data_IF_747699901476
#
_entry.id   IF_747699901476
#
_cell.length_a   1.000
_cell.length_b   1.000
_cell.length_c   1.000
_cell.angle_alpha   90.00
_cell.angle_beta   90.00
_cell.angle_gamma   90.00
#
_symmetry.space_group_name_H-M   'P 1'
#
loop_
_entity.id
_entity.type
_entity.pdbx_description
1 polymer ?
#
# COMPACT_ATOMS: atom_id res chain seq x y z
N UNK A 1 -1.90 15.51 -2.58
CA UNK A 1 -1.81 14.19 -2.79
C UNK A 1 -1.28 13.63 -1.57
N UNK A 2 0.33 14.21 -1.12
CA UNK A 2 0.72 14.23 0.02
C UNK A 2 0.27 14.21 1.73
N UNK A 3 -1.21 15.11 1.27
CA UNK A 3 -1.48 15.70 2.45
C UNK A 3 -2.31 14.64 3.14
N UNK A 4 -3.10 13.67 2.11
CA UNK A 4 -3.67 12.43 2.49
C UNK A 4 -3.22 11.12 2.87
N UNK A 5 -1.65 11.32 2.39
CA UNK A 5 -1.32 10.03 2.95
C UNK A 5 -0.69 9.67 4.31
N UNK A 6 -0.80 11.21 5.08
CA UNK A 6 -0.51 10.98 6.53
C UNK A 6 -1.35 11.14 7.42
N UNK A 7 -2.50 11.16 7.13
CA UNK A 7 -4.20 11.28 8.02
C UNK A 7 -4.59 9.56 7.98
N UNK A 8 -4.30 9.11 6.61
CA UNK A 8 -4.67 7.59 6.66
C UNK A 8 -3.55 6.73 6.95
N UNK A 9 -2.37 7.01 7.05
CA UNK A 9 -1.24 6.34 8.10
C UNK A 9 -1.30 6.69 9.56
N UNK A 10 -1.80 7.86 10.44
CA UNK A 10 -1.83 8.50 11.49
C UNK A 10 -3.72 7.44 11.98
N UNK A 11 -4.52 7.32 11.32
CA UNK A 11 -5.63 7.26 11.58
C UNK A 11 -4.88 5.40 11.53
N UNK A 12 -4.86 5.25 10.69
CA UNK A 12 -4.46 3.26 11.02
C UNK A 12 -3.61 2.83 12.04
N UNK A 13 -2.02 4.12 12.21
CA UNK A 13 -1.93 3.66 13.62
C UNK A 13 -2.89 3.42 14.29
N UNK A 14 -3.04 4.70 15.21
CA UNK A 14 -3.81 5.00 16.57
C UNK A 14 -4.89 3.36 15.95
N UNK A 15 -5.82 2.86 15.52
CA UNK A 15 -6.78 1.92 14.91
C UNK A 15 -5.98 0.58 15.52
N UNK A 16 -4.68 0.29 15.17
CA UNK A 16 -3.89 -0.57 15.32
C UNK A 16 -4.12 -1.12 17.26
N UNK A 17 -3.72 -0.22 17.57
CA UNK A 17 -3.57 -0.09 19.04
C UNK A 17 -4.96 -0.20 19.50
N UNK A 18 -6.27 -0.55 19.23
CA UNK A 18 -7.40 -1.44 19.69
C UNK A 18 -7.27 -2.46 19.26
N UNK A 19 -6.44 -3.09 18.34
CA UNK A 19 -6.49 -4.53 18.16
C UNK A 19 -6.41 -5.95 19.39
N UNK A 20 -5.45 -4.49 19.91
CA UNK A 20 -5.40 -5.53 21.32
C UNK A 20 -6.31 -5.87 22.37
N UNK A 21 -6.81 -7.29 22.52
CA UNK A 21 -7.66 -8.11 22.87
C UNK A 21 -7.30 -7.83 24.83
N UNK A 22 -8.08 -6.38 25.34
CA UNK A 22 -8.49 -6.43 26.43
C UNK A 22 -9.68 -6.38 27.44
N UNK A 23 -10.54 -6.53 28.17
CA UNK A 23 -11.58 -6.90 28.84
C UNK A 23 -12.23 -5.66 28.48
N UNK A 24 -11.56 -4.41 28.29
CA UNK A 24 -12.81 -3.20 28.15
C UNK A 24 -12.75 -3.52 26.38
N UNK A 25 -12.04 -3.65 25.32
CA UNK A 25 -12.43 -4.58 23.88
C UNK A 25 -13.03 -5.41 23.87
N UNK A 26 -13.22 -6.52 24.84
CA UNK A 26 -14.01 -7.31 24.79
C UNK A 26 -15.58 -6.83 24.80
N UNK A 27 -15.77 -6.03 25.62
CA UNK A 27 -17.39 -5.30 26.33
C UNK A 27 -17.74 -4.63 25.09
N UNK A 28 -16.92 -3.48 23.99
CA UNK A 28 -16.90 -3.22 23.10
C UNK A 28 -16.72 -3.93 21.65
N UNK A 29 -16.76 -4.98 21.87
CA UNK A 29 -16.64 -5.99 20.92
C UNK A 29 -17.20 -5.87 19.79
N UNK A 30 -19.07 -4.98 19.62
CA UNK A 30 -19.34 -4.86 18.25
C UNK A 30 -19.19 -4.11 17.60
N UNK A 31 -18.51 -2.62 18.62
CA UNK A 31 -18.18 -1.52 17.72
C UNK A 31 -16.77 -1.32 17.41
N UNK A 32 -16.04 -2.08 18.07
CA UNK A 32 -14.37 -2.51 17.80
C UNK A 32 -15.00 -3.13 16.45
N UNK A 33 -15.45 -4.09 15.99
CA UNK A 33 -16.09 -5.10 15.36
C UNK A 33 -16.39 -4.25 13.84
N UNK A 34 -17.22 -3.21 14.06
CA UNK A 34 -17.93 -2.57 13.43
C UNK A 34 -16.66 -1.08 12.62
N UNK A 35 -16.00 -0.40 13.69
CA UNK A 35 -14.98 0.18 13.40
C UNK A 35 -13.53 -0.24 12.56
N UNK A 36 -13.21 -1.73 12.92
CA UNK A 36 -12.05 -2.49 12.13
C UNK A 36 -12.96 -2.58 10.07
N UNK A 37 -14.15 -2.52 10.28
CA UNK A 37 -14.60 -2.65 9.14
C UNK A 37 -14.86 -1.39 8.05
N UNK A 38 -14.85 -0.26 8.84
CA UNK A 38 -14.78 1.05 8.15
C UNK A 38 -13.35 1.33 7.75
N UNK A 39 -12.65 0.97 8.55
CA UNK A 39 -11.27 1.45 8.42
C UNK A 39 -10.18 0.51 7.32
N UNK A 40 -11.24 -0.94 7.39
CA UNK A 40 -10.72 -1.82 6.13
C UNK A 40 -11.55 -1.28 4.71
N UNK A 41 -12.64 -0.55 4.81
CA UNK A 41 -12.79 0.14 3.48
C UNK A 41 -11.99 1.29 3.09
N UNK A 42 -12.02 1.61 4.15
CA UNK A 42 -10.92 3.23 3.91
C UNK A 42 -9.89 2.70 3.07
N UNK A 43 -9.60 1.69 3.68
CA UNK A 43 -7.82 1.23 2.94
C UNK A 43 -8.26 0.36 1.84
N UNK A 44 -9.20 -0.37 1.37
CA UNK A 44 -9.71 -0.82 0.01
C UNK A 44 -9.69 0.48 -1.44
N UNK A 45 -10.30 1.76 -0.52
CA UNK A 45 -10.45 2.57 -1.18
C UNK A 45 -9.02 3.15 -1.94
N UNK A 46 -8.48 3.49 -0.72
CA UNK A 46 -7.12 4.01 -0.65
C UNK A 46 -5.78 2.91 -1.85
N UNK A 47 -6.39 1.78 -1.64
CA UNK A 47 -5.33 0.56 -2.52
C UNK A 47 -5.48 1.13 -4.18
N UNK A 48 -7.56 1.20 -4.45
CA UNK A 48 -7.47 1.71 -5.64
C UNK A 48 -6.69 2.77 -6.20
N UNK A 49 -6.62 3.66 -5.52
CA UNK A 49 -6.28 4.76 -5.83
C UNK A 49 -4.46 4.92 -6.16
N UNK A 50 -3.95 3.86 -5.32
CA UNK A 50 -2.64 3.54 -5.61
C UNK A 50 -2.44 2.37 -6.79
N UNK A 51 -3.43 1.80 -7.14
CA UNK A 51 -3.21 0.40 -8.06
C UNK A 51 -3.31 1.91 -9.61
N UNK A 52 -4.41 2.75 -9.64
CA UNK A 52 -4.61 3.36 -10.36
C UNK A 52 -3.26 4.33 -10.99
N UNK A 53 -2.68 5.01 -9.79
CA UNK A 53 -1.06 5.46 -10.29
C UNK A 53 -0.06 4.74 -10.34
N UNK A 54 0.10 3.59 -9.95
CA UNK A 54 1.16 2.46 -10.44
C UNK A 54 0.86 2.21 -11.56
N UNK A 55 -0.21 1.54 -12.17
CA UNK A 55 -0.51 1.87 -13.48
C UNK A 55 0.45 2.88 -14.50
N UNK A 56 0.05 3.90 -14.33
CA UNK A 56 0.51 5.60 -15.12
C UNK A 56 2.39 5.38 -14.44
N UNK A 57 2.87 4.99 -13.56
CA UNK A 57 4.18 5.16 -13.15
C UNK A 57 4.96 3.49 -13.83
N UNK A 58 4.77 2.92 -14.20
CA UNK A 58 4.57 1.55 -14.64
C UNK A 58 4.54 1.81 -16.31
N UNK A 59 3.93 2.43 -16.87
CA UNK A 59 3.56 2.69 -18.04
C UNK A 59 4.69 3.93 -18.49
N UNK A 60 5.35 4.56 -17.90
CA UNK A 60 6.16 5.52 -17.79
C UNK A 60 7.68 4.94 -17.67
N UNK A 61 7.65 4.15 -16.60
CA UNK A 61 9.09 3.58 -16.83
C UNK A 61 9.39 2.99 -17.67
N UNK A 62 8.32 1.98 -18.21
CA UNK A 62 8.15 1.08 -19.42
C UNK A 62 8.64 1.69 -20.78
N UNK A 63 7.93 2.71 -21.09
CA UNK A 63 8.25 3.91 -21.90
C UNK A 63 9.42 4.51 -22.50
N UNK A 64 9.96 4.95 -20.75
CA UNK A 64 10.85 5.51 -20.43
C UNK A 64 12.34 4.74 -20.78
N UNK A 65 12.10 3.87 -20.42
CA UNK A 65 13.30 2.80 -20.93
C UNK A 65 13.68 2.02 -22.38
N UNK A 66 12.08 2.14 -23.08
CA UNK A 66 11.94 1.68 -24.56
C UNK A 66 12.97 2.57 -25.31
N UNK A 67 12.42 3.94 -24.80
CA UNK A 67 13.35 5.12 -25.54
C UNK A 67 14.87 5.29 -25.44
N UNK A 68 14.78 4.64 -24.08
CA UNK A 68 16.45 4.95 -23.93
C UNK A 68 17.84 3.74 -24.44
N UNK A 69 16.98 3.04 -24.40
CA UNK A 69 17.71 1.47 -24.55
C UNK A 69 18.19 1.83 -26.28
N UNK A 70 17.77 2.26 -27.01
CA UNK A 70 18.76 2.47 -28.52
C UNK A 70 19.53 3.87 -28.58
N UNK A 71 19.68 4.37 -27.67
CA UNK A 71 20.25 5.94 -27.96
C UNK A 71 21.19 5.33 -26.50
N UNK A 72 21.33 4.76 -25.68
CA UNK A 72 22.54 4.90 -25.14
C UNK A 72 23.65 3.86 -25.31
N UNK A 73 24.76 4.22 -25.28
CA UNK A 73 26.11 3.77 -25.64
C UNK A 73 26.14 2.23 -25.25
N UNK A 74 26.73 1.32 -25.88
CA UNK A 74 26.95 -0.07 -24.96
C UNK A 74 26.89 -1.29 -26.30
N UNK A 75 28.14 -1.95 -26.19
CA UNK A 75 28.26 -2.98 -26.87
C UNK A 75 27.57 -4.07 -27.11
N UNK A 76 26.64 -4.46 -25.95
CA UNK A 76 25.73 -5.06 -26.30
C UNK A 76 24.45 -4.73 -25.26
N UNK A 77 23.25 -5.68 -25.16
CA UNK A 77 21.99 -5.43 -24.79
C UNK A 77 22.35 -5.49 -23.02
N UNK A 78 23.22 -6.29 -22.28
CA UNK A 78 23.49 -6.16 -21.12
C UNK A 78 24.11 -4.62 -20.79
N UNK A 79 25.24 -4.66 -21.28
CA UNK A 79 25.84 -2.89 -21.30
C UNK A 79 24.90 -1.68 -21.54
N UNK A 80 23.84 -1.86 -22.33
CA UNK A 80 22.83 -0.67 -22.37
C UNK A 80 22.15 -0.69 -21.15
N UNK A 81 21.51 -1.73 -20.65
CA UNK A 81 20.71 -1.85 -19.60
C UNK A 81 21.15 -1.48 -18.74
N UNK A 82 22.61 -1.57 -17.86
CA UNK A 82 23.29 -1.21 -16.79
C UNK A 82 23.27 0.38 -16.69
N UNK A 83 23.48 0.81 -18.02
CA UNK A 83 23.62 2.23 -18.17
C UNK A 83 22.89 3.18 -18.36
N UNK A 84 21.50 2.43 -19.19
CA UNK A 84 19.93 3.31 -18.27
C UNK A 84 19.46 2.95 -16.90
N UNK A 85 20.47 1.88 -15.93
CA UNK A 85 19.45 1.64 -15.13
C UNK A 85 20.44 2.88 -14.32
N UNK A 86 21.38 3.45 -14.70
CA UNK A 86 22.64 4.74 -14.03
C UNK A 86 21.83 5.87 -14.69
N UNK A 87 21.14 5.86 -15.34
CA UNK A 87 20.54 7.38 -16.14
C UNK A 87 19.50 7.89 -15.33
N UNK A 88 19.60 9.44 -14.86
CA UNK A 88 19.00 10.00 -13.96
C UNK A 88 17.25 10.10 -13.98
N UNK A 89 16.84 10.17 -15.21
CA UNK A 89 15.87 9.97 -15.34
C UNK A 89 14.85 9.07 -15.03
N UNK A 90 15.38 7.83 -15.88
CA UNK A 90 15.12 6.30 -15.53
C UNK A 90 15.42 6.15 -14.03
N UNK A 91 16.38 6.14 -13.32
CA UNK A 91 16.47 5.94 -11.82
C UNK A 91 15.37 7.02 -11.26
N UNK A 92 15.05 8.08 -11.64
CA UNK A 92 13.93 8.62 -10.72
C UNK A 92 12.81 8.33 -10.75
N UNK A 93 11.88 7.75 -12.16
CA UNK A 93 10.95 7.28 -12.38
C UNK A 93 10.70 5.94 -11.92
N UNK A 94 11.85 4.62 -11.92
CA UNK A 94 11.90 3.91 -11.38
C UNK A 94 11.90 3.42 -9.82
N UNK A 95 12.61 4.49 -8.83
CA UNK A 95 12.50 4.85 -7.81
C UNK A 95 11.11 5.16 -7.27
N UNK A 96 10.03 5.94 -7.78
CA UNK A 96 9.03 6.26 -7.68
C UNK A 96 8.56 5.36 -8.03
N UNK A 97 8.40 4.28 -9.07
CA UNK A 97 7.18 3.33 -9.08
C UNK A 97 7.74 2.70 -7.73
N UNK A 98 8.96 1.89 -7.32
CA UNK A 98 9.17 1.14 -6.52
C UNK A 98 8.82 1.43 -4.88
N UNK A 99 8.88 2.78 -4.84
CA UNK A 99 8.24 3.48 -3.33
C UNK A 99 6.99 3.16 -3.50
N UNK A 100 5.90 3.43 -4.95
CA UNK A 100 4.30 3.29 -4.97
C UNK A 100 3.98 1.97 -4.87
N UNK A 101 5.05 0.75 -5.16
CA UNK A 101 4.71 -0.12 -5.14
C UNK A 101 4.74 -0.93 -3.72
N UNK A 102 5.91 -0.38 -3.11
CA UNK A 102 6.38 -1.15 -1.62
C UNK A 102 4.78 -0.46 -0.78
N UNK A 103 4.35 0.78 -0.67
CA UNK A 103 2.92 1.50 -0.16
C UNK A 103 2.14 0.33 -0.48
N UNK A 104 1.97 0.35 -1.68
CA UNK A 104 0.85 -0.90 -1.92
C UNK A 104 0.84 -2.30 -1.38
N UNK A 105 1.99 -2.86 -1.07
CA UNK A 105 1.80 -4.26 -0.30
C UNK A 105 1.99 -3.56 0.79
N UNK A 106 2.25 -2.87 1.32
CA UNK A 106 1.80 -2.13 2.70
C UNK A 106 -0.02 -1.79 3.15
N UNK A 107 -0.06 -1.34 2.39
CA UNK A 107 -1.91 -1.25 2.90
C UNK A 107 -2.58 -2.83 2.30
N UNK A 108 -2.13 -3.26 1.79
CA UNK A 108 -2.70 -4.48 1.95
C UNK A 108 -2.21 -5.53 2.84
N UNK A 109 -1.32 -5.17 3.75
CA UNK A 109 -1.07 -5.95 4.90
C UNK A 109 -1.71 -5.52 5.82
N UNK A 110 -2.05 -4.56 6.12
CA UNK A 110 -2.89 -3.33 6.58
C UNK A 110 -4.31 -3.79 6.39
N UNK A 111 -4.99 -4.18 5.73
CA UNK A 111 -6.63 -4.62 4.99
C UNK A 111 -6.51 -6.03 5.77
N UNK A 112 -5.47 -6.89 5.25
CA UNK A 112 -5.89 -8.04 6.08
C UNK A 112 -5.73 -8.40 7.41
N UNK A 113 -4.45 -7.18 8.36
CA UNK A 113 -4.89 -7.32 9.84
C UNK A 113 -6.42 -6.79 10.04
N UNK A 114 -6.70 -5.74 9.66
CA UNK A 114 -8.43 -5.40 10.11
C UNK A 114 -9.23 -6.18 9.68
N UNK A 115 -9.25 -6.83 8.79
CA UNK A 115 -10.45 -7.77 8.20
C UNK A 115 -10.26 -8.96 9.14
N UNK A 116 -8.82 -9.64 9.85
CA UNK A 116 -9.23 -10.48 11.11
C UNK A 116 -9.19 -9.61 12.11
N UNK A 117 -9.12 -8.64 12.39
CA UNK A 117 -9.30 -7.96 13.60
C UNK A 117 -10.75 -7.90 13.49
N UNK A 118 -11.81 -7.53 12.66
CA UNK A 118 -13.06 -7.36 12.05
C UNK A 118 -13.45 -9.00 12.46
N UNK A 119 -13.28 -9.81 12.00
CA UNK A 119 -13.84 -11.46 12.14
C UNK A 119 -13.44 -11.82 13.78
N UNK A 120 -12.25 -11.51 14.40
CA UNK A 120 -11.97 -12.04 15.99
C UNK A 120 -13.07 -10.91 16.81
N UNK A 121 -13.11 -9.70 16.52
CA UNK A 121 -14.41 -9.35 17.34
C UNK A 121 -15.77 -9.09 17.39
N UNK A 122 -15.99 -9.54 15.93
CA UNK A 122 -17.10 -10.17 15.43
C UNK A 122 -17.64 -11.74 15.91
N UNK A 123 -16.61 -12.77 16.91
CA UNK A 123 -16.82 -13.62 16.98
C UNK A 123 -16.61 -13.77 18.74
N UNK A 124 -16.10 -12.57 19.57
CA UNK A 124 -16.73 -12.71 20.66
C UNK A 124 -17.98 -12.15 21.02
N UNK A 125 -18.27 -11.32 19.59
CA UNK A 125 -19.93 -10.47 19.92
C UNK A 125 -20.95 -11.28 20.12
N UNK A 126 -20.62 -12.66 19.49
CA UNK A 126 -21.73 -13.59 19.00
C UNK A 126 -21.71 -14.76 20.25
N UNK A 127 -20.63 -15.10 20.84
CA UNK A 127 -20.19 -16.07 22.09
C UNK A 127 -21.09 -15.11 23.47
N UNK A 128 -21.24 -14.18 23.64
CA UNK A 128 -21.49 -13.11 24.84
C UNK A 128 -23.59 -13.51 24.57
N UNK A 129 -24.28 -14.35 23.58
CA UNK A 129 -25.64 -14.94 23.57
C UNK A 129 -25.63 -16.67 24.06
#
# INVERSE_FOLDING_TARGET
>A
MIDCFDEVFDEVNKQLELITVTSEGLAESKERAANFLVVEAVLIEYLRQIDGELAKRSSLKDATFANKINRVAGKNITERKINIATDEEYASIRESFEELDALREWVKGHIKIFENAHIMYRGFSREDR
#
